data_IF_901836214391
#
_entry.id   IF_901836214391
#
_cell.length_a   1.000
_cell.length_b   1.000
_cell.length_c   1.000
_cell.angle_alpha   90.00
_cell.angle_beta   90.00
_cell.angle_gamma   90.00
#
_symmetry.space_group_name_H-M   'P 1'
#
loop_
_entity.id
_entity.type
_entity.pdbx_description
1 polymer ?
#
# COMPACT_ATOMS: atom_id res chain seq x y z
N UNK A 1 0.50 -13.95 2.65
CA UNK A 1 0.62 -13.25 1.57
C UNK A 1 -0.69 -12.51 0.91
N UNK A 2 -1.09 -11.39 1.50
CA UNK A 2 -2.30 -10.59 1.41
C UNK A 2 -1.66 -9.20 0.19
N UNK A 3 -2.81 -8.67 -0.32
CA UNK A 3 -2.48 -7.33 -1.45
C UNK A 3 -3.36 -6.33 -0.37
N UNK A 4 -2.98 -5.52 -0.45
CA UNK A 4 -2.62 -4.22 0.47
C UNK A 4 -2.94 -2.83 -1.03
N UNK A 5 -3.82 -1.97 -1.09
CA UNK A 5 -3.86 -0.80 -1.78
C UNK A 5 -3.85 0.23 -0.90
N UNK A 6 -2.56 0.84 -1.14
CA UNK A 6 -2.31 2.14 -0.13
C UNK A 6 -2.26 3.58 -0.84
N UNK A 7 -2.83 4.50 -0.47
CA UNK A 7 -2.54 5.73 -0.71
C UNK A 7 -1.62 6.48 -0.30
N UNK A 8 -0.41 7.27 -1.38
CA UNK A 8 0.89 8.05 -1.68
C UNK A 8 0.15 9.80 -2.22
N UNK A 9 -0.77 9.75 -1.66
CA UNK A 9 -0.84 11.94 -1.98
C UNK A 9 -1.33 11.99 -0.84
N UNK A 10 -0.80 12.93 -0.17
CA UNK A 10 -0.83 14.18 1.29
C UNK A 10 -0.92 15.45 1.27
N UNK A 11 -2.50 15.67 1.46
CA UNK A 11 -2.72 17.29 0.96
C UNK A 11 -2.37 18.16 -0.18
N UNK A 12 -2.50 17.06 -1.23
CA UNK A 12 -2.11 17.62 -2.47
C UNK A 12 -0.89 16.67 -3.24
N UNK A 13 0.20 16.83 -2.34
CA UNK A 13 1.58 16.47 -2.25
C UNK A 13 1.50 14.90 -2.85
N UNK A 14 2.06 14.69 -3.77
CA UNK A 14 2.54 13.20 -4.22
C UNK A 14 3.68 12.49 -3.50
N UNK A 15 4.03 11.23 -3.42
CA UNK A 15 4.64 11.07 -2.22
C UNK A 15 5.44 9.61 -2.91
N UNK A 16 5.18 8.93 -3.91
CA UNK A 16 5.45 7.85 -4.41
C UNK A 16 6.88 7.97 -4.55
N UNK A 17 7.50 9.06 -5.32
CA UNK A 17 8.61 8.59 -5.38
C UNK A 17 10.25 8.89 -4.21
N UNK A 18 9.41 9.49 -3.27
CA UNK A 18 9.96 9.31 -2.15
C UNK A 18 9.52 7.96 -1.09
N UNK A 19 8.86 7.26 -1.44
CA UNK A 19 8.67 6.04 -0.87
C UNK A 19 9.59 5.16 -1.94
N UNK A 20 9.72 5.31 -3.45
CA UNK A 20 10.53 4.35 -4.10
C UNK A 20 12.30 4.55 -3.85
N UNK A 21 12.43 6.16 -3.52
CA UNK A 21 13.57 6.20 -3.21
C UNK A 21 14.32 5.72 -1.50
N UNK A 22 13.22 5.52 -0.83
CA UNK A 22 13.64 5.21 0.35
C UNK A 22 13.23 3.71 0.45
N UNK A 23 13.37 3.23 -0.28
CA UNK A 23 12.32 1.63 -0.20
C UNK A 23 11.61 1.02 1.20
N UNK A 24 10.87 2.30 1.67
CA UNK A 24 9.49 2.15 2.58
C UNK A 24 8.13 2.73 2.08
N UNK A 25 7.07 2.47 2.83
CA UNK A 25 5.92 2.93 2.39
C UNK A 25 5.43 4.06 3.66
N UNK A 26 5.25 5.09 4.26
CA UNK A 26 4.29 5.70 5.30
C UNK A 26 3.43 5.68 4.82
N UNK A 27 2.21 5.93 6.51
CA UNK A 27 1.00 6.20 5.74
C UNK A 27 0.41 7.65 6.01
N UNK A 28 1.26 8.38 6.75
CA UNK A 28 1.07 9.87 6.42
C UNK A 28 0.20 9.97 7.98
N UNK A 29 -0.21 8.79 9.01
CA UNK A 29 -0.88 9.51 10.01
C UNK A 29 0.20 8.75 11.03
N UNK A 30 -0.19 9.83 12.52
CA UNK A 30 0.09 9.40 13.50
C UNK A 30 -0.75 8.59 14.43
N UNK A 31 0.08 7.26 14.95
CA UNK A 31 -0.77 6.33 15.88
C UNK A 31 -1.92 6.88 16.74
N UNK A 32 -1.98 7.86 17.05
CA UNK A 32 -2.69 8.40 17.88
C UNK A 32 -4.20 9.12 17.30
N UNK A 33 -3.91 9.14 16.35
CA UNK A 33 -4.82 10.00 14.90
C UNK A 33 -5.26 8.53 14.25
N UNK A 34 -4.79 7.65 14.01
CA UNK A 34 -5.41 6.62 13.03
C UNK A 34 -4.85 5.15 13.52
N UNK A 35 -5.17 4.93 15.08
CA UNK A 35 -5.01 3.85 15.50
C UNK A 35 -5.58 2.25 14.66
N UNK A 36 -6.97 2.26 14.22
CA UNK A 36 -7.29 1.51 13.35
C UNK A 36 -6.11 1.09 11.86
N UNK A 37 -5.63 2.27 11.06
CA UNK A 37 -4.81 2.02 10.05
C UNK A 37 -3.38 1.55 10.79
N UNK A 38 -2.67 2.10 12.20
CA UNK A 38 -1.80 1.14 12.86
C UNK A 38 -2.32 -0.40 12.86
N UNK A 39 -3.48 -0.35 13.15
CA UNK A 39 -4.12 -2.18 13.35
C UNK A 39 -3.51 -2.84 12.66
N UNK A 40 -4.22 -2.59 11.67
CA UNK A 40 -4.05 -2.61 10.37
C UNK A 40 -2.55 -3.06 9.72
N UNK A 41 -1.84 -2.13 9.53
CA UNK A 41 -0.59 -1.94 9.51
C UNK A 41 0.63 -2.99 10.72
N UNK A 42 -0.14 -3.20 11.28
CA UNK A 42 0.20 -4.55 12.37
C UNK A 42 -0.09 -6.05 11.78
N UNK A 43 -0.88 -6.21 11.03
CA UNK A 43 -0.76 -7.77 10.29
C UNK A 43 -0.06 -7.72 9.19
N UNK A 44 1.08 -6.85 8.64
CA UNK A 44 1.72 -7.24 7.70
C UNK A 44 2.58 -7.80 8.14
N UNK A 45 2.73 -8.82 6.69
CA UNK A 45 4.24 -9.87 6.82
C UNK A 45 4.86 -9.64 6.02
N UNK A 46 6.55 -9.93 5.91
CA UNK A 46 6.88 -10.17 4.68
C UNK A 46 6.47 -11.21 3.54
N UNK A 47 6.89 -10.69 2.66
CA UNK A 47 6.18 -10.90 1.32
C UNK A 47 4.80 -10.31 1.15
N UNK A 48 3.99 -10.16 1.78
CA UNK A 48 3.03 -9.54 1.54
C UNK A 48 3.31 -8.42 0.10
N UNK A 49 2.12 -7.53 -0.40
CA UNK A 49 2.22 -6.72 -1.79
C UNK A 49 1.45 -5.50 -1.26
N UNK A 50 2.14 -4.52 -1.48
CA UNK A 50 1.44 -3.22 -1.32
C UNK A 50 1.70 -2.43 -2.44
N UNK A 51 0.11 -2.12 -3.50
CA UNK A 51 0.02 -0.85 -4.70
C UNK A 51 -0.50 0.01 -4.21
N UNK A 52 0.34 1.22 -4.55
CA UNK A 52 0.53 2.59 -4.18
C UNK A 52 -0.81 2.78 -5.53
N UNK A 53 -2.18 3.55 -4.83
CA UNK A 53 -3.22 3.62 -5.55
C UNK A 53 -3.76 5.10 -6.05
N UNK A 54 -4.24 5.70 -6.85
CA UNK A 54 -5.36 6.65 -6.51
C UNK A 54 -6.57 6.17 -7.46
N UNK A 55 -7.77 6.48 -6.23
CA UNK A 55 -8.71 6.06 -6.67
C UNK A 55 -9.92 7.12 -6.40
N UNK A 56 -10.69 7.66 -7.40
CA UNK A 56 -11.96 8.46 -7.14
C UNK A 56 -13.22 7.74 -6.18
N UNK A 57 -13.47 7.90 -5.29
CA UNK A 57 -14.33 7.63 -4.73
C UNK A 57 -16.00 7.23 -5.79
N UNK A 58 -16.03 5.55 -5.60
CA UNK A 58 -17.23 5.37 -6.61
C UNK A 58 -17.20 4.94 -8.43
N UNK A 59 -15.28 4.72 -8.17
CA UNK A 59 -14.82 4.67 -9.54
C UNK A 59 -14.58 3.02 -10.01
N UNK A 60 -14.56 2.62 -11.07
CA UNK A 60 -14.07 0.88 -11.62
C UNK A 60 -12.75 0.86 -11.76
N UNK A 61 -12.19 2.76 -12.06
CA UNK A 61 -11.17 2.74 -12.79
C UNK A 61 -10.12 2.79 -11.44
N UNK A 62 -8.76 1.64 -11.23
CA UNK A 62 -7.67 2.10 -10.00
C UNK A 62 -6.45 2.62 -10.97
N UNK A 63 -5.91 3.51 -10.58
CA UNK A 63 -4.66 4.43 -11.26
C UNK A 63 -3.65 3.77 -9.99
N UNK A 64 -2.86 2.70 -10.68
CA UNK A 64 -1.84 1.84 -9.70
C UNK A 64 -0.91 2.50 -9.95
N UNK A 65 -0.04 3.22 -9.39
CA UNK A 65 1.70 3.72 -9.33
C UNK A 65 2.49 3.23 -8.81
N UNK A 66 2.97 2.18 -8.56
CA UNK A 66 3.77 1.66 -7.94
C UNK A 66 3.57 -0.19 -7.10
N UNK A 67 4.27 -1.20 -7.10
CA UNK A 67 4.29 -2.31 -6.68
C UNK A 67 4.98 -2.86 -5.83
N UNK A 68 4.88 -2.94 -4.66
CA UNK A 68 6.66 -3.52 -3.85
C UNK A 68 5.95 -4.80 -3.25
N UNK A 69 7.16 -5.50 -2.30
CA UNK A 69 6.36 -6.10 -0.94
C UNK A 69 7.20 -5.95 -0.19
N UNK A 70 6.17 -5.84 1.20
CA UNK A 70 6.84 -5.65 2.56
C UNK A 70 7.86 -6.70 2.48
N UNK A 71 9.03 -6.00 3.05
CA UNK A 71 10.05 -6.73 4.02
C UNK A 71 10.73 -6.85 5.43
N UNK A 72 9.72 -6.26 5.86
CA UNK A 72 10.06 -6.40 7.84
C UNK A 72 8.56 -5.82 8.44
N UNK A 73 8.23 -7.06 9.44
CA UNK A 73 6.78 -6.18 10.33
C UNK A 73 7.20 -4.95 10.88
N UNK A 74 5.86 -4.66 11.01
CA UNK A 74 6.01 -3.22 11.45
C UNK A 74 6.68 -3.67 13.54
N UNK A 75 6.36 -4.83 13.97
CA UNK A 75 6.95 -4.74 15.44
C UNK A 75 8.49 -4.86 15.37
N UNK A 76 9.21 -5.70 14.54
CA UNK A 76 10.57 -6.07 14.11
C UNK A 76 11.27 -4.67 13.55
N UNK A 77 10.67 -3.31 12.87
CA UNK A 77 10.99 -2.67 12.77
C UNK A 77 11.06 -1.68 14.10
N UNK A 78 9.78 -1.71 15.19
CA UNK A 78 9.78 -1.09 16.31
C UNK A 78 11.06 -1.66 16.85
N UNK A 79 11.48 -2.60 17.20
CA UNK A 79 11.99 -3.17 17.94
C UNK A 79 13.78 -2.79 17.58
N UNK A 80 13.82 -2.98 16.69
CA UNK A 80 15.25 -2.60 15.80
C UNK A 80 15.62 -0.77 16.10
N UNK A 81 14.49 -0.10 15.70
CA UNK A 81 14.86 1.60 16.08
C UNK A 81 15.05 1.94 17.52
N UNK A 82 14.50 0.79 18.58
CA UNK A 82 14.70 0.86 20.05
C UNK A 82 13.33 2.09 20.48
N UNK A 83 12.48 2.14 19.52
CA UNK A 83 11.02 2.78 19.72
C UNK A 83 10.03 2.64 21.00
N UNK A 84 9.86 3.57 21.45
CA UNK A 84 8.93 3.94 22.82
C UNK A 84 7.81 4.24 22.65
N UNK A 85 6.59 3.09 21.87
CA UNK A 85 5.39 3.29 21.58
C UNK A 85 4.67 4.40 22.67
N UNK A 86 5.23 4.46 23.82
CA UNK A 86 4.07 5.34 25.00
C UNK A 86 4.74 6.72 24.67
N UNK A 87 5.90 7.19 24.03
CA UNK A 87 6.09 8.72 23.43
C UNK A 87 6.05 8.94 22.00
N UNK A 88 6.02 7.86 21.24
CA UNK A 88 6.42 8.02 19.71
C UNK A 88 4.88 8.88 19.12
N UNK A 89 5.05 9.84 18.42
CA UNK A 89 4.45 10.24 17.52
C UNK A 89 5.13 9.87 15.97
N UNK A 90 5.30 8.99 15.94
CA UNK A 90 5.67 8.65 14.38
C UNK A 90 5.24 8.23 13.15
N UNK A 91 5.29 9.05 12.12
CA UNK A 91 4.55 8.34 10.80
C UNK A 91 5.16 6.87 11.08
N UNK A 92 5.01 5.45 10.86
CA UNK A 92 5.78 4.57 11.26
C UNK A 92 6.51 4.49 9.40
N UNK A 93 7.58 3.78 9.03
CA UNK A 93 8.16 3.59 7.74
C UNK A 93 7.88 2.15 8.04
N UNK A 94 7.39 1.48 7.01
CA UNK A 94 7.18 0.01 6.99
C UNK A 94 8.31 -0.50 5.19
N UNK A 95 9.15 -0.78 5.89
CA UNK A 95 10.12 -1.57 4.81
C UNK A 95 9.80 -2.34 3.33
N UNK A 96 9.95 -1.90 2.19
CA UNK A 96 9.18 -2.11 0.98
C UNK A 96 10.17 -2.42 -0.23
N UNK A 97 10.21 -3.23 -1.14
CA UNK A 97 10.93 -3.33 -2.19
C UNK A 97 10.09 -3.14 -3.21
N UNK A 98 10.14 -2.07 -4.15
CA UNK A 98 9.25 -1.47 -5.35
C UNK A 98 9.75 -2.24 -6.44
N UNK A 99 9.12 -3.29 -6.91
CA UNK A 99 9.43 -4.03 -8.12
C UNK A 99 8.82 -3.25 -9.51
N UNK A 100 7.62 -2.40 -9.05
CA UNK A 100 6.89 -2.14 -10.31
C UNK A 100 6.88 -0.45 -9.63
N UNK A 101 7.51 0.33 -10.89
CA UNK A 101 7.40 1.62 -10.15
C UNK A 101 6.80 2.49 -11.77
N UNK A 102 6.34 2.42 -12.62
CA UNK A 102 5.56 2.47 -13.86
C UNK A 102 4.07 2.15 -13.59
N UNK A 103 3.02 3.51 -13.70
CA UNK A 103 2.02 3.35 -13.50
C UNK A 103 1.08 2.84 -14.55
N UNK A 104 0.02 2.21 -14.05
CA UNK A 104 -1.12 1.65 -14.90
C UNK A 104 -2.39 1.90 -14.44
N UNK A 105 -3.22 1.39 -15.26
CA UNK A 105 -4.99 1.82 -15.12
C UNK A 105 -5.21 0.01 -14.62
N UNK A 106 -6.47 -0.07 -13.69
CA UNK A 106 -6.97 -1.49 -13.66
C UNK A 106 -8.30 -1.06 -13.77
N UNK A 107 -8.94 -1.37 -14.63
CA UNK A 107 -10.54 -1.36 -14.97
C UNK A 107 -11.19 -2.26 -14.69
N UNK A 108 -12.01 -2.12 -13.82
CA UNK A 108 -12.76 -3.33 -12.72
C UNK A 108 -14.38 -3.41 -13.69
N UNK A 109 -14.34 -5.08 -14.23
CA UNK A 109 -15.82 -5.12 -14.40
C UNK A 109 -16.83 -4.70 -14.37
N UNK A 110 -17.80 -3.82 -14.90
CA UNK A 110 -18.90 -3.36 -14.11
C UNK A 110 -20.03 -4.57 -13.58
N UNK A 111 -19.80 -5.83 -14.25
CA UNK A 111 -20.81 -6.85 -13.66
C UNK A 111 -19.85 -7.90 -12.12
N UNK A 112 -18.80 -7.16 -11.64
CA UNK A 112 -17.87 -7.75 -10.54
C UNK A 112 -17.58 -6.79 -9.42
N UNK A 113 -18.03 -5.74 -10.11
CA UNK A 113 -17.30 -4.45 -8.90
C UNK A 113 -18.62 -4.07 -8.61
N UNK A 114 -18.50 -3.64 -7.26
CA UNK A 114 -19.62 -2.35 -6.88
C UNK A 114 -18.86 -1.79 -6.81
N UNK A 115 -19.36 -0.49 -6.72
CA UNK A 115 -18.99 0.76 -5.88
C UNK A 115 -18.81 1.12 -4.61
N UNK A 116 -18.72 0.54 -3.77
CA UNK A 116 -18.09 0.64 -2.50
C UNK A 116 -16.94 1.69 -2.10
N UNK A 117 -17.01 1.99 -1.17
CA UNK A 117 -16.01 3.66 -0.50
C UNK A 117 -14.52 2.95 -0.09
N UNK A 118 -14.32 1.16 0.02
CA UNK A 118 -13.36 0.77 0.71
C UNK A 118 -11.73 1.39 0.20
N UNK A 119 -12.31 1.44 -1.35
CA UNK A 119 -11.00 1.87 -1.89
C UNK A 119 -10.44 3.01 -1.89
N UNK A 120 -11.58 4.11 -1.51
CA UNK A 120 -10.94 5.91 -1.23
C UNK A 120 -10.21 5.78 -0.08
N UNK A 121 -10.40 5.02 1.11
CA UNK A 121 -10.01 4.76 2.45
C UNK A 121 -7.84 4.89 2.16
N UNK A 122 -7.59 5.56 3.12
CA UNK A 122 -5.92 5.40 2.96
C UNK A 122 -5.14 4.01 2.66
N UNK A 123 -5.93 3.06 3.29
CA UNK A 123 -5.50 1.63 3.06
C UNK A 123 -6.07 0.69 3.39
N UNK A 124 -6.47 -0.81 2.69
CA UNK A 124 -7.26 -1.35 2.46
C UNK A 124 -6.80 -2.96 1.99
N UNK A 125 -6.97 -3.83 2.76
CA UNK A 125 -6.99 -4.81 2.28
C UNK A 125 -7.59 -5.30 0.66
N UNK A 126 -7.00 -5.70 -0.10
CA UNK A 126 -7.93 -5.72 -2.02
C UNK A 126 -8.36 -7.72 -1.60
N UNK A 127 -9.19 -7.37 -1.86
CA UNK A 127 -10.28 -8.82 -2.20
C UNK A 127 -10.78 -9.40 -3.38
N UNK A 128 -10.88 -8.60 -4.26
CA UNK A 128 -11.54 -8.93 -5.53
C UNK A 128 -10.09 -9.38 -6.53
N UNK A 129 -10.68 -10.87 -6.40
CA UNK A 129 -9.42 -11.35 -6.64
C UNK A 129 -9.40 -10.79 -8.62
N UNK A 130 -10.02 -10.46 -9.20
CA UNK A 130 -9.50 -9.45 -10.60
C UNK A 130 -8.65 -8.36 -10.18
N UNK A 131 -8.85 -7.74 -9.15
CA UNK A 131 -7.80 -6.42 -9.02
C UNK A 131 -6.70 -7.73 -8.44
N UNK A 132 -6.36 -8.39 -7.37
CA UNK A 132 -5.09 -9.17 -7.19
C UNK A 132 -4.46 -10.01 -8.38
N UNK A 133 -5.46 -10.12 -9.11
CA UNK A 133 -4.68 -10.87 -10.51
C UNK A 133 -3.71 -9.98 -11.41
N UNK A 134 -4.66 -8.16 -11.55
CA UNK A 134 -3.92 -7.82 -12.21
C UNK A 134 -2.80 -7.15 -11.76
N UNK A 135 -2.61 -6.78 -10.18
CA UNK A 135 -1.63 -6.56 -9.49
C UNK A 135 -0.19 -7.86 -9.52
N UNK A 136 -0.54 -8.96 -9.70
CA UNK A 136 0.04 -10.43 -9.89
C UNK A 136 0.89 -10.33 -11.18
N UNK A 137 0.02 -10.21 -12.07
CA UNK A 137 0.62 -10.29 -13.37
C UNK A 137 1.15 -9.59 -14.11
N UNK A 138 0.82 -7.79 -13.51
CA UNK A 138 1.68 -6.95 -13.22
C UNK A 138 3.20 -7.48 -12.84
N UNK A 139 3.54 -7.92 -11.81
CA UNK A 139 4.46 -8.23 -11.22
C UNK A 139 5.57 -9.43 -11.60
N UNK A 140 4.57 -9.96 -12.21
CA UNK A 140 5.01 -11.50 -13.07
C UNK A 140 5.84 -11.14 -14.39
N UNK A 141 5.38 -10.42 -15.41
CA UNK A 141 5.87 -9.34 -16.53
C UNK A 141 6.96 -8.74 -16.06
N UNK A 142 7.08 -7.96 -15.17
CA UNK A 142 8.44 -7.39 -14.86
C UNK A 142 9.43 -8.17 -14.14
N UNK A 143 9.20 -9.29 -13.66
CA UNK A 143 10.18 -10.30 -13.30
C UNK A 143 11.07 -10.86 -14.28
N UNK A 144 9.70 -11.49 -15.43
CA UNK A 144 10.37 -12.05 -16.62
C UNK A 144 11.56 -11.14 -17.22
N UNK A 145 11.46 -9.64 -16.85
CA UNK A 145 11.99 -8.66 -17.90
C UNK A 145 13.99 -8.46 -16.86
N UNK A 146 13.80 -9.07 -16.23
CA UNK A 146 14.82 -8.89 -15.23
C UNK A 146 15.65 -9.85 -15.54
#
# INVERSE_FOLDING_TARGET
>A
MAIYGAGSNWSGQELKDDFFLNNNYVIGWDIKDANDLYSMISTFKVGDIIYLKANRPGSFDIRVKGIGFVKSSLLDVLFEKGENLSKVRNNFELPVEWIVKDEFYINIPHAIGKLTNIRAATLYEEYLPYVQNEVLNKILIRLKQL
#
